data_IF_805966395889
#
_entry.id   IF_805966395889
#
_cell.length_a   1.000
_cell.length_b   1.000
_cell.length_c   1.000
_cell.angle_alpha   90.00
_cell.angle_beta   90.00
_cell.angle_gamma   90.00
#
_symmetry.space_group_name_H-M   'P 1'
#
loop_
_entity.id
_entity.type
_entity.pdbx_description
1 polymer ?
#
# COMPACT_ATOMS: atom_id res chain seq x y z
N UNK A 1 0.14 14.49 -11.96
CA UNK A 1 -0.21 13.00 -10.73
C UNK A 1 -2.04 13.47 -11.29
N UNK A 2 -2.82 12.52 -11.69
CA UNK A 2 -3.99 12.61 -12.11
C UNK A 2 -4.88 11.47 -11.35
N UNK A 3 -5.80 11.43 -11.00
CA UNK A 3 -6.78 10.41 -10.40
C UNK A 3 -8.62 10.24 -11.08
N UNK A 4 -8.81 8.72 -10.91
CA UNK A 4 -10.36 8.65 -11.05
C UNK A 4 -11.01 8.74 -9.81
N UNK A 5 -12.06 9.17 -9.54
CA UNK A 5 -13.06 9.04 -8.22
C UNK A 5 -13.84 8.34 -8.95
N UNK A 6 -14.43 7.58 -8.08
CA UNK A 6 -15.54 6.44 -8.39
C UNK A 6 -15.96 6.44 -6.93
N UNK A 7 -17.17 6.47 -6.98
CA UNK A 7 -18.28 6.50 -5.71
C UNK A 7 -18.25 5.65 -5.39
N UNK A 8 -18.41 5.05 -4.10
CA UNK A 8 -18.34 3.14 -3.89
C UNK A 8 -19.44 2.46 -4.53
N UNK A 9 -20.80 2.75 -4.24
CA UNK A 9 -22.13 2.11 -4.56
C UNK A 9 -21.90 2.32 -6.29
N UNK A 10 -21.35 3.40 -7.11
CA UNK A 10 -20.78 3.12 -8.50
C UNK A 10 -20.05 2.17 -9.01
N UNK A 11 -18.83 2.08 -7.99
CA UNK A 11 -17.49 1.57 -8.56
C UNK A 11 -18.17 -0.30 -8.42
N UNK A 12 -18.81 -0.53 -7.49
CA UNK A 12 -19.70 -2.02 -7.15
C UNK A 12 -20.60 -2.37 -8.04
N UNK A 13 -21.52 -1.53 -8.94
CA UNK A 13 -22.30 -1.60 -10.05
C UNK A 13 -21.84 -1.20 -11.92
N UNK A 14 -20.33 -1.16 -11.43
CA UNK A 14 -19.71 -0.72 -12.64
C UNK A 14 -19.82 -1.95 -13.67
N UNK A 15 -20.39 -1.66 -15.06
CA UNK A 15 -19.93 -2.80 -16.46
C UNK A 15 -18.76 -3.81 -16.23
N UNK A 16 -17.75 -3.08 -15.63
CA UNK A 16 -16.67 -4.35 -15.44
C UNK A 16 -16.39 -4.10 -13.71
N UNK A 17 -15.68 -5.58 -13.22
CA UNK A 17 -15.62 -5.46 -11.88
C UNK A 17 -14.34 -4.17 -11.69
N UNK A 18 -14.54 -3.34 -11.17
CA UNK A 18 -13.21 -2.66 -11.15
C UNK A 18 -11.81 -2.80 -9.91
N UNK A 19 -12.36 -4.02 -9.48
CA UNK A 19 -11.24 -4.58 -8.52
C UNK A 19 -10.29 -5.44 -9.73
N UNK A 20 -10.65 -6.11 -10.61
CA UNK A 20 -10.09 -6.57 -11.77
C UNK A 20 -8.83 -5.67 -12.28
N UNK A 21 -7.29 -6.10 -11.90
CA UNK A 21 -6.27 -5.67 -12.74
C UNK A 21 -6.24 -5.69 -14.06
N UNK A 22 -6.91 -6.41 -14.73
CA UNK A 22 -6.92 -6.69 -16.55
C UNK A 22 -7.81 -5.80 -16.78
N UNK A 23 -8.82 -4.40 -15.91
CA UNK A 23 -9.57 -3.57 -16.69
C UNK A 23 -9.48 -2.65 -16.50
N UNK A 24 -9.38 -1.33 -17.30
CA UNK A 24 -9.37 -0.07 -17.10
C UNK A 24 -10.47 0.52 -16.75
N UNK A 25 -11.16 1.48 -16.08
CA UNK A 25 -12.02 2.49 -16.28
C UNK A 25 -12.30 3.53 -17.20
N UNK A 26 -12.99 3.75 -17.58
CA UNK A 26 -13.61 4.58 -19.07
C UNK A 26 -12.63 6.11 -18.68
N UNK A 27 -11.98 7.13 -18.74
CA UNK A 27 -12.05 8.02 -18.55
C UNK A 27 -13.38 8.93 -19.38
N UNK A 28 -14.21 8.76 -20.11
CA UNK A 28 -14.96 9.58 -20.74
C UNK A 28 -16.21 8.96 -19.19
N UNK A 29 -15.96 7.88 -18.63
CA UNK A 29 -17.22 8.31 -17.75
C UNK A 29 -16.82 8.58 -16.04
N UNK A 30 -15.53 8.57 -15.92
CA UNK A 30 -14.75 8.95 -14.88
C UNK A 30 -13.34 9.63 -15.28
N UNK A 31 -13.64 10.92 -15.91
CA UNK A 31 -12.47 11.65 -16.29
C UNK A 31 -11.41 11.96 -15.56
N UNK A 32 -10.03 12.08 -15.70
CA UNK A 32 -9.45 12.58 -14.77
C UNK A 32 -9.57 13.83 -13.88
N UNK A 33 -8.91 13.93 -12.89
CA UNK A 33 -8.45 14.73 -11.82
C UNK A 33 -7.30 15.07 -11.78
N UNK A 34 -7.16 16.22 -12.01
CA UNK A 34 -5.48 16.43 -11.50
C UNK A 34 -5.07 17.10 -10.42
N UNK A 35 -4.36 16.12 -9.17
CA UNK A 35 -3.53 16.66 -7.80
C UNK A 35 -2.43 17.03 -7.99
N UNK A 36 -1.79 16.63 -9.04
CA UNK A 36 -0.30 17.49 -8.41
C UNK A 36 0.84 16.91 -9.58
N UNK A 37 1.97 17.38 -9.44
CA UNK A 37 3.17 17.47 -10.33
C UNK A 37 4.29 17.10 -9.63
N UNK A 38 4.60 15.22 -9.73
CA UNK A 38 5.82 15.12 -9.26
C UNK A 38 7.16 15.07 -10.28
N UNK A 39 8.25 15.92 -9.52
CA UNK A 39 9.76 16.27 -10.16
C UNK A 39 11.10 15.80 -9.47
N UNK A 40 11.35 14.77 -11.01
CA UNK A 40 12.98 14.55 -10.07
C UNK A 40 13.81 15.25 -10.50
N UNK A 41 14.50 15.86 -9.57
CA UNK A 41 15.49 17.03 -9.56
C UNK A 41 17.15 16.78 -9.02
N UNK A 42 17.36 15.60 -8.14
CA UNK A 42 18.34 15.04 -7.83
C UNK A 42 18.58 14.11 -8.50
N UNK A 43 19.89 13.46 -8.60
CA UNK A 43 20.52 12.10 -8.44
C UNK A 43 21.23 11.80 -6.86
N UNK A 44 21.09 10.43 -7.08
CA UNK A 44 21.45 9.67 -6.26
C UNK A 44 23.03 9.76 -5.83
N UNK A 45 23.19 9.97 -4.88
CA UNK A 45 24.83 10.19 -4.60
C UNK A 45 25.34 9.02 -4.14
N UNK A 46 24.74 7.74 -3.58
CA UNK A 46 25.29 6.50 -3.99
C UNK A 46 24.45 5.43 -4.47
N UNK A 47 24.19 4.65 -5.80
CA UNK A 47 23.49 3.79 -5.97
C UNK A 47 23.24 2.93 -5.09
N UNK A 48 24.54 1.92 -4.32
CA UNK A 48 23.68 1.12 -3.49
C UNK A 48 22.87 1.25 -2.64
N UNK A 49 23.54 2.19 -1.37
CA UNK A 49 22.62 3.09 -0.45
C UNK A 49 21.01 3.42 -0.84
N UNK A 50 21.13 4.16 -2.45
CA UNK A 50 19.77 5.36 -2.18
C UNK A 50 18.82 4.24 -3.36
N UNK A 51 19.39 3.79 -4.21
CA UNK A 51 18.56 2.68 -5.31
C UNK A 51 18.81 0.89 -5.40
N UNK A 52 19.52 0.61 -5.05
CA UNK A 52 19.50 -1.10 -4.67
C UNK A 52 19.14 -1.25 -3.37
N UNK A 53 19.20 -0.70 -2.26
CA UNK A 53 18.33 -0.68 -0.99
C UNK A 53 16.88 -0.22 -0.71
N UNK A 54 16.92 0.49 -1.72
CA UNK A 54 15.39 1.58 -1.70
C UNK A 54 14.68 0.30 -1.56
N UNK A 55 13.51 0.06 -0.52
CA UNK A 55 12.20 -0.37 -0.15
C UNK A 55 10.55 -0.39 -0.60
N UNK A 56 9.99 -0.17 -1.02
CA UNK A 56 8.51 0.22 -1.65
C UNK A 56 7.70 -1.13 -1.07
N UNK A 57 6.70 -0.65 -0.77
CA UNK A 57 5.22 -1.62 -0.20
C UNK A 57 4.23 -0.75 -0.41
N UNK A 58 2.96 -1.72 -0.90
CA UNK A 58 2.15 -1.22 -1.25
C UNK A 58 1.28 -0.96 0.28
N UNK A 59 1.71 -1.60 1.30
CA UNK A 59 1.17 -1.91 2.46
C UNK A 59 1.96 -0.46 3.77
N UNK A 60 2.83 0.35 2.53
CA UNK A 60 3.06 1.34 3.67
C UNK A 60 2.10 2.81 3.25
N UNK A 61 1.17 2.40 3.84
CA UNK A 61 -0.22 3.63 3.60
C UNK A 61 -0.45 4.82 4.50
N UNK A 62 -0.90 5.80 4.36
CA UNK A 62 -1.63 6.68 5.22
C UNK A 62 -2.75 7.28 5.56
N UNK A 63 -3.21 7.52 6.39
CA UNK A 63 -4.50 7.97 6.84
C UNK A 63 -5.17 9.06 5.58
N UNK A 64 -6.19 8.35 5.08
CA UNK A 64 -7.00 8.67 3.98
C UNK A 64 -6.77 8.05 2.63
N UNK A 65 -5.72 7.07 2.80
CA UNK A 65 -5.78 5.76 1.48
C UNK A 65 -5.60 4.54 1.76
N UNK A 66 -6.69 4.04 1.78
CA UNK A 66 -6.89 2.30 1.79
C UNK A 66 -6.40 1.68 0.55
N UNK A 67 -6.63 0.48 1.02
CA UNK A 67 -6.86 -0.81 0.08
C UNK A 67 -8.35 -0.90 -0.33
N UNK A 68 -8.32 -1.57 -1.91
CA UNK A 68 -9.09 -2.60 -2.11
C UNK A 68 -9.58 -4.01 -1.96
N UNK A 69 -10.45 -4.17 -2.41
CA UNK A 69 -10.65 -5.56 -2.58
C UNK A 69 -10.25 -6.46 -3.95
N UNK A 70 -9.04 -5.76 -4.46
CA UNK A 70 -8.66 -6.62 -6.01
C UNK A 70 -7.40 -7.57 -5.04
N UNK A 71 -7.63 -8.65 -5.55
CA UNK A 71 -7.09 -9.69 -4.90
C UNK A 71 -5.23 -9.58 -5.45
N UNK A 72 -5.29 -8.99 -6.55
CA UNK A 72 -3.81 -9.26 -6.88
C UNK A 72 -3.11 -7.97 -5.85
N UNK A 73 -4.06 -7.24 -5.44
CA UNK A 73 -3.40 -6.00 -4.07
C UNK A 73 -3.18 -6.56 -2.92
N UNK A 74 -4.12 -6.92 -2.74
CA UNK A 74 -4.07 -8.23 -1.49
C UNK A 74 -2.94 -8.81 -1.27
N UNK A 75 -2.47 -9.60 -2.44
CA UNK A 75 -1.49 -10.69 -2.17
C UNK A 75 0.37 -9.26 -2.20
N UNK A 76 -0.24 -8.25 -2.70
CA UNK A 76 1.29 -7.41 -2.45
C UNK A 76 1.06 -6.69 -0.94
N UNK A 77 -0.01 -6.81 -0.50
CA UNK A 77 0.34 -6.01 0.92
C UNK A 77 1.46 -6.86 1.81
N UNK A 78 1.24 -8.08 1.91
CA UNK A 78 2.09 -8.97 2.45
C UNK A 78 3.48 -8.94 1.75
N UNK A 79 3.59 -9.95 0.48
CA UNK A 79 5.05 -10.07 -0.45
C UNK A 79 5.96 -8.85 -0.02
N UNK A 80 5.76 -7.83 -0.08
CA UNK A 80 7.13 -7.10 -0.26
C UNK A 80 7.30 -6.49 0.82
N UNK A 81 7.31 -6.67 2.23
CA UNK A 81 7.60 -6.52 3.59
C UNK A 81 8.34 -7.97 3.62
N UNK A 82 7.85 -8.94 3.65
CA UNK A 82 8.23 -9.95 3.56
C UNK A 82 9.72 -10.74 2.28
N UNK A 83 9.55 -10.09 1.58
CA UNK A 83 11.04 -9.92 0.01
C UNK A 83 11.76 -8.95 0.99
N UNK A 84 11.22 -7.68 1.48
CA UNK A 84 12.29 -6.76 1.91
C UNK A 84 12.90 -7.59 2.86
N UNK A 85 12.32 -7.78 4.12
CA UNK A 85 13.28 -8.67 5.09
C UNK A 85 14.04 -9.59 5.03
N UNK A 86 13.93 -10.22 3.79
CA UNK A 86 15.01 -11.57 3.60
C UNK A 86 15.96 -10.83 2.62
N UNK A 87 15.58 -10.13 1.95
CA UNK A 87 16.64 -9.29 1.10
C UNK A 87 17.71 -8.13 1.54
N UNK A 88 17.01 -7.64 2.45
CA UNK A 88 17.55 -6.34 3.54
C UNK A 88 18.05 -6.24 4.71
N UNK A 89 16.91 -7.50 5.36
CA UNK A 89 16.95 -7.58 6.71
C UNK A 89 16.31 -7.35 7.25
N UNK A 90 15.48 -7.44 8.78
CA UNK A 90 14.77 -7.12 9.14
C UNK A 90 14.26 -5.55 9.90
N UNK A 91 15.30 -4.98 9.85
CA UNK A 91 15.71 -3.27 10.13
C UNK A 91 15.41 -3.00 8.85
N UNK A 92 15.55 -3.04 8.02
CA UNK A 92 15.70 -2.17 6.52
C UNK A 92 14.93 -1.10 6.79
N UNK A 93 14.30 -0.30 7.40
CA UNK A 93 13.33 0.55 7.51
C UNK A 93 14.04 1.78 8.48
N UNK A 94 15.60 0.75 9.06
CA UNK A 94 16.51 2.13 9.46
C UNK A 94 16.88 2.69 8.39
N UNK A 95 17.19 2.05 7.22
CA UNK A 95 18.40 2.29 6.39
C UNK A 95 17.70 4.07 5.77
N UNK A 96 18.36 5.04 5.54
CA UNK A 96 18.22 6.49 5.07
C UNK A 96 17.83 6.84 3.78
N UNK A 97 17.47 6.23 3.03
CA UNK A 97 16.24 5.58 1.87
C UNK A 97 14.83 5.23 2.34
N UNK A 98 14.95 4.54 3.56
CA UNK A 98 13.95 3.99 3.65
C UNK A 98 13.40 4.27 5.08
N UNK A 99 13.73 5.18 5.62
CA UNK A 99 13.60 6.24 6.69
C UNK A 99 12.58 7.03 6.89
N UNK A 100 11.26 6.65 7.73
CA UNK A 100 10.06 7.72 7.33
C UNK A 100 10.77 8.96 8.04
N UNK A 101 10.54 10.33 7.35
CA UNK A 101 11.14 11.54 7.80
C UNK A 101 10.56 12.31 8.60
N UNK A 102 9.20 11.51 9.71
CA UNK A 102 8.45 11.68 10.66
C UNK A 102 8.56 11.00 12.02
N UNK A 103 8.50 11.02 12.86
CA UNK A 103 8.96 10.35 13.99
C UNK A 103 8.35 9.12 14.31
N UNK A 104 8.97 7.80 14.87
CA UNK A 104 8.02 6.41 14.69
C UNK A 104 8.35 6.08 16.12
N UNK A 105 7.04 5.89 16.43
CA UNK A 105 7.15 5.25 18.26
C UNK A 105 6.61 3.88 17.77
N UNK A 106 7.02 3.22 18.24
CA UNK A 106 6.41 2.03 18.18
C UNK A 106 7.25 0.73 19.24
N UNK A 107 6.49 -0.57 19.45
CA UNK A 107 6.68 -1.95 20.51
C UNK A 107 8.05 -2.44 19.65
N UNK A 108 8.88 -2.23 18.41
CA UNK A 108 9.22 -3.34 18.00
C UNK A 108 11.07 -2.92 18.47
N UNK A 109 11.99 -4.22 18.88
CA UNK A 109 13.28 -4.11 19.56
C UNK A 109 14.21 -5.18 19.00
N UNK A 110 15.48 -4.75 18.90
CA UNK A 110 16.30 -5.74 18.48
C UNK A 110 16.30 -6.04 16.91
N UNK A 111 16.88 -7.22 16.55
CA UNK A 111 17.04 -8.22 15.26
C UNK A 111 18.15 -7.59 14.54
N UNK A 112 18.96 -8.47 13.61
CA UNK A 112 19.99 -7.75 12.99
C UNK A 112 20.22 -6.26 12.46
N UNK A 113 21.22 -5.83 13.28
CA UNK A 113 21.66 -4.18 12.47
C UNK A 113 20.83 -3.68 13.02
N UNK A 114 19.77 -3.51 13.56
CA UNK A 114 19.50 -2.38 14.35
C UNK A 114 20.12 -1.27 14.87
N UNK A 115 19.90 -0.11 14.30
CA UNK A 115 20.56 1.14 14.25
C UNK A 115 19.93 2.06 15.60
N UNK A 116 18.66 2.29 15.83
CA UNK A 116 17.63 2.89 16.88
C UNK A 116 17.05 1.84 17.55
N UNK A 117 17.35 1.78 18.96
CA UNK A 117 16.85 0.65 19.89
C UNK A 117 15.78 0.98 20.92
N UNK A 118 15.94 2.38 20.91
CA UNK A 118 14.91 2.72 21.13
C UNK A 118 14.97 2.97 23.26
N UNK A 119 16.39 2.62 23.29
CA UNK A 119 16.60 3.29 24.59
C UNK A 119 16.10 2.35 25.69
N UNK A 120 15.47 3.11 26.95
CA UNK A 120 15.31 2.34 28.11
C UNK A 120 13.85 2.57 28.20
N UNK A 121 13.02 2.62 26.78
CA UNK A 121 11.37 2.93 26.87
C UNK A 121 10.91 1.43 26.85
N UNK A 122 9.72 1.21 27.07
CA UNK A 122 8.76 0.53 27.30
C UNK A 122 8.62 -0.28 26.26
N UNK A 123 8.46 -1.62 26.17
CA UNK A 123 8.71 -2.23 24.74
C UNK A 123 7.21 -3.39 24.61
N UNK A 124 5.97 -3.35 25.58
CA UNK A 124 4.74 -3.91 25.75
C UNK A 124 3.46 -2.84 25.89
N UNK A 125 2.25 -3.30 25.21
CA UNK A 125 0.76 -2.43 25.48
C UNK A 125 0.18 -3.68 25.74
N UNK A 126 -0.74 -3.19 27.02
CA UNK A 126 -0.72 -2.35 27.57
C UNK A 126 0.20 -2.01 28.32
N UNK A 127 0.50 -0.54 28.67
CA UNK A 127 1.03 0.19 29.97
C UNK A 127 0.89 0.93 31.11
N UNK A 128 1.34 0.95 31.68
CA UNK A 128 0.83 2.44 32.96
C UNK A 128 2.43 3.04 32.82
N UNK A 129 3.41 3.19 31.64
CA UNK A 129 4.91 4.05 31.53
C UNK A 129 4.88 4.90 30.81
N UNK A 130 3.47 5.39 29.80
CA UNK A 130 3.27 6.23 28.82
C UNK A 130 3.85 5.91 27.64
N UNK A 131 3.95 4.34 27.18
CA UNK A 131 4.44 4.22 26.69
C UNK A 131 3.52 4.65 24.82
N UNK A 132 3.91 4.47 23.63
CA UNK A 132 3.43 4.71 22.28
C UNK A 132 1.90 4.36 22.48
N UNK A 133 0.62 5.32 22.14
CA UNK A 133 -0.74 5.01 22.11
C UNK A 133 -1.36 4.74 20.46
N UNK A 134 -2.18 3.63 20.32
CA UNK A 134 -2.43 3.36 19.44
C UNK A 134 -3.62 5.35 18.98
N UNK A 135 -3.49 5.29 17.49
CA UNK A 135 -4.55 6.72 17.41
C UNK A 135 -5.53 6.33 16.56
N UNK A 136 -6.98 6.21 17.73
CA UNK A 136 -8.21 5.46 17.04
C UNK A 136 -9.08 6.61 15.73
N UNK A 137 -8.38 7.60 15.70
CA UNK A 137 -8.66 8.23 14.49
C UNK A 137 -7.90 8.11 12.97
N UNK A 138 -7.12 6.41 13.12
CA UNK A 138 -6.33 6.20 11.68
C UNK A 138 -7.19 5.28 11.53
N UNK A 139 -8.49 4.45 12.49
CA UNK A 139 -8.76 4.00 12.25
C UNK A 139 -9.13 3.32 10.46
N UNK A 140 -9.14 1.87 10.10
CA UNK A 140 -9.95 1.87 8.70
C UNK A 140 -11.34 2.18 8.19
N UNK A 141 -11.80 2.27 7.36
CA UNK A 141 -13.06 2.38 6.34
C UNK A 141 -13.47 1.12 6.69
N UNK A 142 -14.30 0.57 7.57
CA UNK A 142 -15.12 -1.04 7.36
C UNK A 142 -16.22 -0.99 6.41
N UNK A 143 -15.97 -2.23 5.72
CA UNK A 143 -16.96 -2.84 4.53
C UNK A 143 -17.62 -3.68 5.02
N UNK A 144 -18.60 -3.79 4.18
CA UNK A 144 -19.53 -4.73 4.30
C UNK A 144 -19.40 -6.38 3.22
N UNK A 145 -19.31 -7.35 3.54
CA UNK A 145 -18.85 -8.44 3.21
C UNK A 145 -19.87 -9.32 3.04
N UNK A 146 -19.62 -9.96 1.86
CA UNK A 146 -20.64 -10.90 1.61
C UNK A 146 -20.45 -12.28 1.00
N UNK A 147 -21.03 -13.17 1.22
CA UNK A 147 -20.92 -14.47 0.82
C UNK A 147 -20.10 -15.51 1.81
N UNK A 148 -19.19 -16.62 1.26
CA UNK A 148 -18.96 -17.61 1.99
C UNK A 148 -17.26 -17.72 1.80
N UNK A 149 -16.76 -17.90 2.91
CA UNK A 149 -15.04 -18.00 2.67
C UNK A 149 -14.46 -18.95 1.61
N UNK A 150 -13.61 -19.09 0.70
CA UNK A 150 -12.95 -20.42 0.43
C UNK A 150 -12.01 -19.72 -1.56
N UNK A 151 -11.52 -20.65 -1.55
CA UNK A 151 -11.07 -20.08 -3.01
C UNK A 151 -12.41 -20.32 -4.14
N UNK A 152 -12.72 -19.28 -4.30
CA UNK A 152 -13.55 -19.18 -5.16
C UNK A 152 -12.92 -18.58 -6.27
N UNK A 153 -12.86 -19.01 -7.58
CA UNK A 153 -12.76 -18.98 -8.98
C UNK A 153 -12.84 -17.54 -9.30
N UNK A 154 -12.22 -16.72 -10.14
CA UNK A 154 -12.74 -15.38 -10.85
C UNK A 154 -13.87 -15.63 -11.50
N UNK A 155 -15.36 -15.55 -11.27
CA UNK A 155 -16.29 -15.53 -12.14
C UNK A 155 -16.42 -14.47 -13.05
N UNK A 156 -15.58 -13.59 -13.24
CA UNK A 156 -15.25 -12.57 -14.47
C UNK A 156 -16.50 -12.91 -15.24
N UNK A 157 -17.45 -12.04 -15.36
CA UNK A 157 -18.03 -12.20 -17.01
C UNK A 157 -17.00 -11.92 -17.76
N UNK A 158 -16.78 -13.24 -18.41
CA UNK A 158 -15.90 -13.80 -19.23
C UNK A 158 -15.17 -12.62 -20.95
N UNK A 159 -14.79 -11.65 -20.17
CA UNK A 159 -14.84 -10.62 -21.39
C UNK A 159 -13.48 -10.03 -21.01
N UNK A 160 -12.12 -10.82 -21.92
CA UNK A 160 -10.93 -10.88 -22.07
C UNK A 160 -10.71 -10.19 -22.82
N UNK A 161 -11.57 -9.78 -24.18
CA UNK A 161 -11.11 -9.36 -25.46
C UNK A 161 -11.96 -7.66 -25.55
N UNK A 162 -12.95 -7.14 -25.10
CA UNK A 162 -13.59 -6.50 -25.33
C UNK A 162 -12.22 -4.67 -25.31
N UNK A 163 -11.71 -4.83 -24.10
CA UNK A 163 -10.32 -3.88 -23.62
C UNK A 163 -9.52 -4.27 -24.14
N UNK A 164 -8.95 -4.77 -25.03
CA UNK A 164 -7.86 -5.49 -25.82
C UNK A 164 -8.26 -4.64 -27.29
N UNK A 165 -9.59 -4.91 -27.89
CA UNK A 165 -10.05 -4.69 -29.38
C UNK A 165 -9.85 -3.06 -29.44
N UNK A 166 -10.11 -2.38 -28.02
CA UNK A 166 -10.53 -1.12 -28.41
C UNK A 166 -9.19 -0.05 -28.15
N UNK A 167 -7.99 -0.44 -27.92
CA UNK A 167 -6.37 0.39 -27.58
C UNK A 167 -6.44 0.62 -29.29
N UNK A 168 -7.01 0.76 -30.30
CA UNK A 168 -6.44 0.91 -31.50
C UNK A 168 -7.44 2.01 -32.34
N UNK A 169 -7.90 2.65 -31.43
CA UNK A 169 -8.92 4.08 -32.28
C UNK A 169 -8.43 5.08 -31.46
#
# INVERSE_FOLDING_TARGET
MYVQIIPYEEGLNYRWDIFDVTKVVSHHDYPLIKVGKLTLNENPTNNFTDIEEAAMSPANLVPGIEVSPDKLLQGRLFSYKDAQRYRLGANFEDLPVNKPVVPVHNYERDGFMKAENQGDEVNYEPNSRRGPQEVPDAAITPDQVQGTTGARPYHYQVDYTTQLVTSIA
#
